data_IF_940170808061
#
_entry.id   IF_940170808061
#
_cell.length_a   1.000
_cell.length_b   1.000
_cell.length_c   1.000
_cell.angle_alpha   90.00
_cell.angle_beta   90.00
_cell.angle_gamma   90.00
#
_symmetry.space_group_name_H-M   'P 1'
#
loop_
_entity.id
_entity.type
_entity.pdbx_description
1 polymer ?
#
# COMPACT_ATOMS: atom_id res chain seq x y z
N UNK A 1 -2.31 4.07 22.03
CA UNK A 1 -2.20 3.49 20.82
C UNK A 1 -2.95 3.99 19.45
N UNK A 2 -2.24 4.23 18.32
CA UNK A 2 -2.89 4.53 17.41
C UNK A 2 -3.94 3.44 16.48
N UNK A 3 -4.71 3.30 15.98
CA UNK A 3 -5.35 1.90 15.39
C UNK A 3 -4.27 0.98 14.54
N UNK A 4 -3.07 1.61 13.56
CA UNK A 4 -2.06 0.73 13.47
C UNK A 4 -1.32 0.54 14.16
N UNK A 5 -1.01 1.22 15.17
CA UNK A 5 -0.20 0.30 16.01
C UNK A 5 -1.03 -1.06 16.83
N UNK A 6 -2.86 -0.82 17.14
CA UNK A 6 -3.01 -2.48 17.29
C UNK A 6 -3.24 -3.07 16.10
N UNK A 7 -3.44 -2.86 15.04
CA UNK A 7 -3.48 -3.83 14.09
C UNK A 7 -1.68 -4.42 13.74
N UNK A 8 -0.96 -3.69 14.10
CA UNK A 8 0.28 -4.51 13.78
C UNK A 8 0.88 -5.28 15.23
N UNK A 9 0.32 -5.18 16.14
CA UNK A 9 0.62 -5.99 17.78
C UNK A 9 -0.84 -6.91 17.87
N UNK A 10 -1.12 -7.11 16.77
CA UNK A 10 -2.93 -7.92 16.72
C UNK A 10 -3.84 -8.21 17.23
N UNK A 11 -3.76 -6.79 17.77
CA UNK A 11 -5.16 -6.28 18.54
C UNK A 11 -6.81 -6.01 17.57
N UNK A 12 -7.33 -6.04 18.19
CA UNK A 12 -9.04 -5.39 17.42
C UNK A 12 -8.57 -3.74 16.96
N UNK A 13 -8.25 -3.50 15.84
CA UNK A 13 -8.96 -2.32 15.48
C UNK A 13 -9.80 -1.64 14.86
N UNK A 14 -10.07 -0.64 14.70
CA UNK A 14 -11.09 -0.14 14.05
C UNK A 14 -10.74 0.60 12.58
N UNK A 15 -10.55 -0.81 11.87
CA UNK A 15 -9.96 -0.38 10.23
C UNK A 15 -10.67 0.31 9.03
N UNK A 16 -12.32 0.41 9.63
CA UNK A 16 -13.34 1.03 8.75
C UNK A 16 -13.19 2.58 8.42
N UNK A 17 -12.89 2.80 10.06
CA UNK A 17 -13.51 4.55 10.57
C UNK A 17 -12.27 5.23 10.65
N UNK A 18 -10.79 4.42 11.21
CA UNK A 18 -9.60 5.36 11.25
C UNK A 18 -9.17 5.95 10.12
N UNK A 19 -8.92 6.91 10.15
CA UNK A 19 -8.78 8.07 8.86
C UNK A 19 -7.41 7.79 8.62
N UNK A 20 -6.39 7.30 8.85
CA UNK A 20 -4.72 7.25 8.63
C UNK A 20 -5.04 5.86 7.99
N UNK A 21 -5.52 4.95 8.74
CA UNK A 21 -5.62 3.22 7.82
C UNK A 21 -6.05 3.69 6.59
N UNK A 22 -7.27 4.15 6.60
CA UNK A 22 -7.65 4.72 4.74
C UNK A 22 -6.82 5.37 4.08
N UNK A 23 -6.08 6.47 4.25
CA UNK A 23 -5.15 6.88 3.64
C UNK A 23 -4.39 6.23 3.17
N UNK A 24 -3.46 4.83 4.24
CA UNK A 24 -2.78 4.57 3.74
C UNK A 24 -3.40 3.62 2.46
N UNK A 25 -4.02 2.93 3.22
CA UNK A 25 -5.29 2.04 1.89
C UNK A 25 -5.17 2.52 0.85
N UNK A 26 -5.64 4.11 0.38
CA UNK A 26 -5.77 4.38 -0.85
C UNK A 26 -4.60 4.88 -1.33
N UNK A 27 -3.43 4.96 -0.47
CA UNK A 27 -2.31 5.17 -1.37
C UNK A 27 -1.47 4.10 -1.58
N UNK A 28 -1.87 3.07 -1.16
CA UNK A 28 -1.12 1.89 -1.73
C UNK A 28 -2.40 1.28 -3.13
N UNK A 29 -3.35 1.59 -2.89
CA UNK A 29 -4.54 1.50 -4.65
C UNK A 29 -4.48 2.11 -5.17
N UNK A 30 -3.69 3.68 -5.34
CA UNK A 30 -3.53 4.32 -5.90
C UNK A 30 -2.27 3.86 -7.21
N UNK A 31 -0.88 3.49 -6.58
CA UNK A 31 0.11 2.29 -6.55
C UNK A 31 0.08 1.55 -7.66
N UNK A 32 -1.18 0.26 -6.74
CA UNK A 32 -1.39 -1.11 -7.49
C UNK A 32 -2.18 -0.61 -9.13
N UNK A 33 -3.66 0.51 -8.97
CA UNK A 33 -4.06 0.64 -10.10
C UNK A 33 -3.31 1.69 -11.39
N UNK A 34 -2.19 2.44 -10.58
CA UNK A 34 -0.75 2.68 -11.85
C UNK A 34 -0.04 1.29 -12.45
N UNK A 35 0.25 0.47 -11.67
CA UNK A 35 1.01 -0.68 -12.47
C UNK A 35 -0.14 -1.45 -12.78
N UNK A 36 -0.99 -1.95 -12.56
CA UNK A 36 -2.40 -2.32 -13.43
C UNK A 36 -2.38 -2.42 -14.76
N UNK A 37 -2.27 -0.82 -14.84
CA UNK A 37 -2.07 0.38 -16.31
C UNK A 37 -1.03 0.06 -17.04
N UNK A 38 0.08 -0.55 -16.19
CA UNK A 38 1.15 -0.15 -17.27
C UNK A 38 1.39 -1.40 -18.45
N UNK A 39 2.06 -0.85 -19.82
CA UNK A 39 2.46 -1.69 -20.67
C UNK A 39 3.14 -3.07 -20.07
N UNK A 40 3.19 -4.14 -20.77
CA UNK A 40 3.84 -5.40 -20.21
C UNK A 40 5.47 -5.19 -20.89
N UNK A 41 5.60 -4.26 -21.64
CA UNK A 41 6.99 -4.09 -22.11
C UNK A 41 7.54 -3.10 -21.12
N UNK A 42 6.77 -2.22 -20.36
CA UNK A 42 7.45 -1.09 -19.38
C UNK A 42 7.91 -1.44 -18.46
N UNK A 43 8.68 -2.57 -18.39
CA UNK A 43 9.30 -3.16 -17.06
C UNK A 43 9.98 -2.46 -15.81
N UNK A 44 10.94 -1.15 -16.60
CA UNK A 44 11.40 -0.20 -15.32
C UNK A 44 10.50 0.42 -14.48
N UNK A 45 9.00 0.93 -15.27
CA UNK A 45 8.01 1.73 -14.70
C UNK A 45 7.96 0.50 -13.49
N UNK A 46 7.11 -0.58 -13.66
CA UNK A 46 6.92 -1.77 -13.53
C UNK A 46 7.51 -1.89 -11.87
N UNK A 47 8.82 -1.97 -12.20
CA UNK A 47 9.95 -2.60 -10.68
C UNK A 47 9.92 -0.98 -10.38
N UNK A 48 9.77 0.57 -10.33
CA UNK A 48 9.32 1.77 -9.90
C UNK A 48 8.39 1.63 -8.76
N UNK A 49 7.04 0.75 -9.17
CA UNK A 49 5.76 0.95 -8.72
C UNK A 49 6.03 -0.03 -7.79
N UNK A 50 6.66 -1.43 -8.07
CA UNK A 50 6.68 -2.11 -6.95
C UNK A 50 7.46 -1.69 -6.16
N UNK A 51 8.91 -1.41 -6.07
CA UNK A 51 9.46 -0.83 -4.78
C UNK A 51 9.00 0.31 -3.99
N UNK A 52 7.86 1.34 -4.65
CA UNK A 52 7.35 1.88 -3.77
C UNK A 52 5.84 1.71 -3.10
N UNK A 53 5.50 0.68 -3.80
CA UNK A 53 4.77 -0.28 -2.78
C UNK A 53 4.83 -0.61 -1.77
N UNK A 54 5.65 -1.67 -1.96
CA UNK A 54 6.30 -2.51 -0.59
C UNK A 54 7.67 -2.12 -0.25
N UNK A 55 8.68 -1.40 -0.58
CA UNK A 55 9.67 -0.88 0.18
C UNK A 55 11.25 -1.43 -1.09
N UNK A 56 11.68 -1.79 -0.20
CA UNK A 56 13.05 -3.12 -0.33
C UNK A 56 12.56 -4.29 -0.83
N UNK A 57 12.53 -4.26 -1.88
CA UNK A 57 12.32 -6.49 -2.30
C UNK A 57 13.47 -6.82 -2.62
N UNK A 58 13.98 -7.95 -1.69
CA UNK A 58 15.03 -8.99 -1.74
C UNK A 58 15.43 -9.66 -3.03
#
# INVERSE_FOLDING_TARGET
>A
MTEKEKMLNGILYDANNDKELIEERLKAKKLCFKFNNISPENEIEQKKIIERLFGIIG
#
